data_IF_671653831486
#
_entry.id   IF_671653831486
#
_cell.length_a   1.000
_cell.length_b   1.000
_cell.length_c   1.000
_cell.angle_alpha   90.00
_cell.angle_beta   90.00
_cell.angle_gamma   90.00
#
_symmetry.space_group_name_H-M   'P 1'
#
loop_
_entity.id
_entity.type
_entity.pdbx_description
1 polymer ?
#
# COMPACT_ATOMS: atom_id res chain seq x y z
N UNK A 1 -34.08 -0.52 -27.93
CA UNK A 1 -33.06 0.35 -27.79
C UNK A 1 -32.97 0.04 -26.16
N UNK A 2 -32.48 -1.10 -25.86
CA UNK A 2 -32.72 -1.43 -23.90
C UNK A 2 -31.49 -0.56 -23.39
N UNK A 3 -31.52 0.45 -22.66
CA UNK A 3 -30.63 0.67 -21.37
C UNK A 3 -30.44 -0.22 -20.53
N UNK A 4 -29.34 -0.63 -20.46
CA UNK A 4 -28.60 -1.39 -19.51
C UNK A 4 -28.54 -0.67 -18.45
N UNK A 5 -28.90 -0.77 -17.04
CA UNK A 5 -28.37 0.26 -15.82
C UNK A 5 -27.30 -1.07 -15.35
N UNK A 6 -26.35 -0.10 -15.88
CA UNK A 6 -24.97 -0.22 -14.83
C UNK A 6 -25.28 0.32 -13.35
N UNK A 7 -25.20 -0.76 -12.87
CA UNK A 7 -24.86 -0.92 -11.06
C UNK A 7 -23.55 -0.25 -10.89
N UNK A 8 -24.05 1.18 -10.49
CA UNK A 8 -22.32 1.96 -9.88
C UNK A 8 -22.43 1.79 -8.16
N UNK A 9 -22.03 0.16 -8.27
CA UNK A 9 -21.41 -0.01 -6.93
C UNK A 9 -19.63 0.00 -6.40
N UNK A 10 -19.47 1.17 -6.38
CA UNK A 10 -18.48 1.66 -6.01
C UNK A 10 -17.02 0.72 -5.12
N UNK A 11 -18.16 -0.42 -4.69
CA UNK A 11 -17.17 -1.20 -3.82
C UNK A 11 -17.18 -2.07 -5.15
N UNK A 12 -16.13 -2.56 -5.78
CA UNK A 12 -15.77 -3.56 -6.61
C UNK A 12 -15.89 -5.13 -5.87
N UNK A 13 -17.00 -5.45 -6.53
CA UNK A 13 -17.23 -7.14 -6.13
C UNK A 13 -15.60 -7.88 -6.22
N UNK A 14 -15.39 -8.17 -4.94
CA UNK A 14 -14.35 -8.99 -4.32
C UNK A 14 -15.09 -10.50 -4.52
N UNK A 15 -14.49 -11.11 -5.65
CA UNK A 15 -14.64 -12.50 -5.86
C UNK A 15 -13.84 -13.10 -5.12
N UNK A 16 -13.86 -14.43 -3.88
CA UNK A 16 -13.56 -15.13 -3.70
C UNK A 16 -12.53 -15.70 -4.43
N UNK A 17 -11.03 -15.87 -3.84
CA UNK A 17 -10.01 -16.74 -4.56
C UNK A 17 -10.83 -18.14 -4.43
N UNK A 18 -10.09 -19.01 -5.24
CA UNK A 18 -10.16 -20.57 -4.91
C UNK A 18 -9.09 -21.03 -4.14
N UNK A 19 -9.07 -22.23 -3.68
CA UNK A 19 -7.96 -22.23 -2.66
C UNK A 19 -6.69 -22.39 -3.76
N UNK A 20 -7.33 -23.46 -4.78
CA UNK A 20 -5.98 -23.38 -5.79
C UNK A 20 -5.17 -22.27 -6.15
N UNK A 21 -5.97 -21.31 -6.26
CA UNK A 21 -5.54 -19.79 -6.96
C UNK A 21 -4.71 -19.06 -5.79
N UNK A 22 -5.27 -19.39 -4.32
CA UNK A 22 -4.89 -19.03 -3.15
C UNK A 22 -3.19 -19.32 -3.05
N UNK A 23 -3.43 -20.97 -3.38
CA UNK A 23 -1.90 -21.90 -3.05
C UNK A 23 -1.01 -21.17 -3.74
N UNK A 24 -1.31 -20.96 -5.55
CA UNK A 24 -0.50 -20.93 -6.30
C UNK A 24 0.15 -20.07 -6.23
N UNK A 25 -0.55 -18.39 -5.53
CA UNK A 25 -0.29 -16.97 -4.87
C UNK A 25 0.62 -17.31 -4.16
N UNK A 26 0.62 -18.26 -3.06
CA UNK A 26 1.53 -18.13 -2.14
C UNK A 26 2.68 -18.47 -2.03
N UNK A 27 2.55 -19.49 -3.09
CA UNK A 27 3.84 -20.49 -3.47
C UNK A 27 4.90 -19.40 -4.27
N UNK A 28 4.81 -18.63 -5.02
CA UNK A 28 5.61 -17.56 -5.78
C UNK A 28 6.32 -16.99 -4.78
N UNK A 29 5.82 -16.31 -3.55
CA UNK A 29 6.46 -16.16 -2.11
C UNK A 29 7.11 -16.75 -1.53
N UNK A 30 6.67 -17.99 -1.42
CA UNK A 30 7.98 -19.43 -0.91
C UNK A 30 8.72 -19.70 -1.88
N UNK A 31 8.81 -19.60 -3.05
CA UNK A 31 9.66 -19.78 -4.20
C UNK A 31 11.11 -18.57 -4.02
N UNK A 32 10.48 -17.25 -3.96
CA UNK A 32 11.54 -16.32 -3.51
C UNK A 32 12.42 -16.60 -2.09
N UNK A 33 11.47 -17.21 -1.07
CA UNK A 33 12.05 -17.37 0.40
C UNK A 33 12.72 -18.46 0.16
N UNK A 34 12.71 -19.18 -0.50
CA UNK A 34 13.53 -20.28 -1.11
C UNK A 34 14.73 -19.92 -1.81
N UNK A 35 14.72 -19.32 -2.73
CA UNK A 35 15.37 -18.54 -3.48
C UNK A 35 16.84 -17.64 -2.16
N UNK A 36 15.83 -16.90 -1.40
CA UNK A 36 16.94 -16.07 -1.00
C UNK A 36 17.53 -16.64 0.63
N UNK A 37 16.94 -17.77 1.23
CA UNK A 37 17.73 -18.57 2.01
C UNK A 37 18.74 -19.64 1.15
N UNK A 38 19.34 -19.21 0.04
CA UNK A 38 20.13 -20.34 -0.72
C UNK A 38 19.84 -21.49 -0.87
N UNK A 39 17.98 -21.61 -1.12
CA UNK A 39 17.93 -23.49 -1.12
C UNK A 39 17.31 -24.00 -0.08
N UNK A 40 16.06 -25.11 -0.94
CA UNK A 40 15.17 -25.71 0.05
C UNK A 40 15.05 -26.12 1.26
N UNK A 41 16.56 -26.53 1.66
CA UNK A 41 17.05 -27.26 2.72
C UNK A 41 17.21 -26.50 3.90
N UNK A 42 17.97 -25.31 3.55
CA UNK A 42 17.82 -24.13 4.66
C UNK A 42 16.83 -23.34 4.71
N UNK A 43 16.07 -22.99 3.57
CA UNK A 43 14.42 -22.61 3.81
C UNK A 43 13.84 -23.47 4.99
N UNK A 44 13.77 -24.60 4.76
CA UNK A 44 13.39 -25.30 5.66
C UNK A 44 13.73 -25.54 7.56
N UNK A 45 15.09 -25.90 7.42
CA UNK A 45 15.67 -25.32 8.56
C UNK A 45 15.24 -23.56 9.12
N UNK A 46 15.36 -22.75 8.25
CA UNK A 46 15.01 -21.18 8.97
C UNK A 46 13.36 -21.28 9.64
N UNK A 47 12.32 -22.04 8.58
CA UNK A 47 11.21 -21.65 9.69
C UNK A 47 10.87 -23.03 10.02
N UNK A 48 11.94 -24.27 10.70
CA UNK A 48 11.37 -25.12 11.60
C UNK A 48 10.73 -26.26 11.15
N UNK A 49 10.56 -26.20 9.68
CA UNK A 49 9.84 -27.46 9.15
C UNK A 49 10.61 -28.49 8.21
N UNK A 50 10.55 -29.61 8.58
CA UNK A 50 11.20 -31.00 7.50
C UNK A 50 11.22 -30.32 6.89
N UNK A 51 12.18 -30.67 5.47
CA UNK A 51 12.05 -30.88 4.08
C UNK A 51 10.68 -31.60 3.39
N UNK A 52 10.43 -32.73 4.09
CA UNK A 52 9.45 -33.65 3.40
C UNK A 52 8.03 -32.52 4.05
N UNK A 53 8.04 -32.08 4.65
CA UNK A 53 7.19 -31.31 5.16
C UNK A 53 6.34 -29.88 4.53
N UNK A 54 7.77 -29.65 3.73
CA UNK A 54 8.06 -28.44 2.90
C UNK A 54 7.41 -29.26 1.74
N UNK A 55 7.99 -30.20 1.19
CA UNK A 55 7.76 -30.59 -0.31
C UNK A 55 6.17 -31.29 -0.51
N UNK A 56 5.36 -31.12 0.99
CA UNK A 56 4.04 -31.60 0.90
C UNK A 56 3.47 -30.03 0.70
N UNK A 57 3.80 -28.79 1.01
CA UNK A 57 3.20 -27.41 1.32
C UNK A 57 3.30 -27.21 -0.63
N UNK A 58 4.76 -27.18 -0.96
CA UNK A 58 4.81 -27.51 -2.53
C UNK A 58 3.85 -27.82 -3.34
N UNK A 59 3.85 -29.19 -2.86
CA UNK A 59 3.00 -29.71 -3.87
C UNK A 59 1.08 -29.70 -3.62
N UNK A 60 0.66 -29.06 -3.15
CA UNK A 60 -0.27 -28.28 -2.90
C UNK A 60 -1.40 -28.41 -1.62
N UNK A 61 -0.70 -28.17 -0.17
CA UNK A 61 -1.40 -28.57 0.94
C UNK A 61 -0.79 -26.77 1.12
N UNK A 62 -1.58 -26.17 2.32
CA UNK A 62 -1.94 -25.15 2.68
C UNK A 62 -1.01 -25.06 3.90
N UNK A 63 0.13 -24.15 4.07
CA UNK A 63 0.67 -24.17 5.32
C UNK A 63 -0.26 -23.28 6.29
N UNK A 64 0.31 -24.15 7.48
CA UNK A 64 -0.91 -23.09 8.59
C UNK A 64 -0.03 -22.05 9.23
N UNK A 65 -0.96 -21.29 9.98
CA UNK A 65 -0.98 -19.53 10.00
C UNK A 65 0.58 -19.71 10.81
N UNK A 66 0.95 -20.71 11.26
CA UNK A 66 1.92 -20.90 12.39
C UNK A 66 3.47 -20.92 11.52
N UNK A 67 3.77 -21.79 10.36
CA UNK A 67 4.73 -22.00 9.35
C UNK A 67 4.14 -20.84 8.45
N UNK A 68 2.90 -19.53 8.15
CA UNK A 68 2.90 -18.30 7.08
C UNK A 68 4.18 -17.58 8.01
N UNK A 69 3.97 -17.39 9.67
CA UNK A 69 4.23 -16.38 10.55
C UNK A 69 5.95 -16.59 10.10
N UNK A 70 6.62 -18.15 10.48
CA UNK A 70 7.53 -18.28 10.21
C UNK A 70 8.54 -17.97 8.73
N UNK A 71 7.93 -18.47 8.00
CA UNK A 71 7.72 -17.80 6.87
C UNK A 71 8.15 -16.47 6.33
N UNK A 72 7.21 -15.75 6.47
CA UNK A 72 7.60 -14.27 6.92
C UNK A 72 8.43 -13.39 7.31
N UNK A 73 9.09 -14.48 8.81
CA UNK A 73 10.74 -14.21 8.85
C UNK A 73 11.69 -14.41 7.99
N UNK A 74 11.36 -15.29 6.98
CA UNK A 74 12.39 -15.00 6.08
C UNK A 74 12.12 -14.11 4.82
N UNK A 75 11.26 -14.48 4.33
CA UNK A 75 10.48 -13.56 2.92
C UNK A 75 9.36 -12.74 3.31
N UNK A 76 9.67 -11.64 3.72
CA UNK A 76 8.14 -10.52 4.44
C UNK A 76 7.32 -10.06 3.45
N UNK A 77 7.44 -10.49 1.76
CA UNK A 77 6.86 -10.15 0.72
C UNK A 77 5.69 -11.52 0.47
N UNK A 78 6.06 -12.66 1.09
CA UNK A 78 5.13 -13.92 0.75
C UNK A 78 4.03 -13.81 0.55
N UNK A 79 2.74 -12.76 1.07
CA UNK A 79 1.60 -12.57 1.20
C UNK A 79 1.34 -11.40 -0.22
N UNK A 80 2.08 -10.75 -0.85
CA UNK A 80 2.03 -9.64 -1.85
C UNK A 80 0.99 -9.93 -2.89
N UNK A 81 1.26 -11.60 -3.60
CA UNK A 81 0.56 -11.44 -4.52
C UNK A 81 -0.91 -12.36 -4.79
N UNK A 82 -1.00 -12.28 -3.16
CA UNK A 82 -2.48 -13.05 -2.81
C UNK A 82 -3.34 -11.73 -2.42
N UNK A 83 -2.20 -10.68 -1.61
CA UNK A 83 -2.94 -9.22 -1.68
C UNK A 83 -3.11 -8.61 -2.61
N UNK A 84 -2.08 -8.38 -3.79
CA UNK A 84 -2.37 -7.86 -4.98
C UNK A 84 -3.73 -8.59 -5.54
N UNK A 85 -4.07 -9.84 -5.29
CA UNK A 85 -5.22 -10.12 -6.15
C UNK A 85 -6.50 -9.47 -5.82
N UNK A 86 -6.54 -9.02 -4.68
CA UNK A 86 -7.61 -8.48 -3.60
C UNK A 86 -7.21 -6.83 -3.58
N UNK A 87 -6.42 -6.15 -4.85
CA UNK A 87 -6.22 -5.08 -4.58
C UNK A 87 -6.10 -4.20 -3.51
N UNK A 88 -5.29 -4.99 -3.05
CA UNK A 88 -3.94 -4.51 -1.36
C UNK A 88 -2.89 -4.42 -1.51
N UNK A 89 -2.33 -4.00 -0.76
CA UNK A 89 -0.31 -4.30 -0.67
C UNK A 89 -0.09 -4.57 0.86
N UNK A 90 0.78 -5.30 1.21
CA UNK A 90 1.24 -5.47 2.40
C UNK A 90 2.07 -4.06 2.93
N UNK A 91 2.22 -3.68 3.67
CA UNK A 91 3.09 -2.74 4.65
C UNK A 91 3.35 -2.92 5.46
N UNK A 92 4.76 -2.17 6.05
CA UNK A 92 4.65 -2.11 7.40
C UNK A 92 3.71 -1.31 8.41
N UNK A 93 3.49 -1.41 9.34
CA UNK A 93 3.06 -0.68 10.16
C UNK A 93 3.43 0.75 10.27
N UNK A 94 4.70 0.80 10.12
CA UNK A 94 5.22 2.49 10.31
C UNK A 94 5.71 3.14 8.77
N UNK A 95 5.43 2.21 7.90
CA UNK A 95 5.94 2.61 6.86
C UNK A 95 5.85 3.91 6.19
N UNK A 96 6.14 5.20 6.19
CA UNK A 96 5.91 6.15 5.54
C UNK A 96 5.56 5.87 4.12
N UNK A 97 4.12 6.03 3.56
CA UNK A 97 3.98 6.00 2.34
C UNK A 97 4.11 7.22 1.85
N UNK A 98 4.61 7.49 0.24
CA UNK A 98 5.09 8.58 -0.17
C UNK A 98 3.88 9.75 -0.40
N UNK A 99 2.68 9.71 -0.16
CA UNK A 99 1.69 10.08 -0.04
C UNK A 99 1.38 10.92 1.07
N UNK A 100 1.52 10.47 2.52
CA UNK A 100 1.77 10.91 3.64
C UNK A 100 2.98 11.59 4.13
N UNK A 101 4.03 11.60 3.27
CA UNK A 101 5.02 12.42 3.51
C UNK A 101 4.56 14.16 3.13
N UNK A 102 4.04 14.38 4.24
CA UNK A 102 4.00 16.47 4.76
C UNK A 102 4.84 16.67 4.13
N UNK A 103 6.07 16.67 3.72
CA UNK A 103 7.70 17.07 3.53
C UNK A 103 7.34 17.32 1.52
N UNK A 104 7.18 15.70 1.11
CA UNK A 104 7.23 15.72 -0.15
C UNK A 104 5.87 16.59 -0.96
N UNK A 105 4.70 16.71 0.10
CA UNK A 105 3.32 17.27 -0.77
C UNK A 105 3.72 18.86 -0.72
N UNK A 106 4.11 19.30 0.64
CA UNK A 106 4.70 20.70 0.57
C UNK A 106 5.51 21.44 -0.55
N UNK A 107 6.78 20.33 -0.83
CA UNK A 107 7.89 20.58 -1.70
C UNK A 107 6.84 20.64 -3.30
N UNK A 108 6.29 19.73 -3.49
CA UNK A 108 5.34 20.12 -4.62
C UNK A 108 4.64 20.95 -5.17
N UNK A 109 3.85 21.20 -3.51
CA UNK A 109 3.35 22.43 -3.92
C UNK A 109 4.00 23.96 -3.70
N UNK A 110 4.76 23.98 -3.07
CA UNK A 110 6.17 25.05 -3.48
C UNK A 110 6.58 25.11 -5.28
N UNK A 111 6.64 23.89 -6.01
CA UNK A 111 7.11 24.10 -6.95
C UNK A 111 6.08 24.18 -7.86
N UNK A 112 5.05 24.21 -7.91
CA UNK A 112 3.92 24.28 -8.53
C UNK A 112 3.25 25.84 -8.54
N UNK A 113 3.52 26.30 -7.13
CA UNK A 113 3.05 27.80 -7.02
C UNK A 113 4.65 28.53 -8.05
N UNK A 114 5.29 28.56 -7.87
CA UNK A 114 6.95 28.93 -8.27
C UNK A 114 6.70 29.03 -10.24
N UNK A 115 6.22 27.71 -10.35
CA UNK A 115 5.50 27.65 -12.09
C UNK A 115 4.67 28.31 -12.60
N UNK A 116 3.78 28.30 -11.61
CA UNK A 116 2.56 29.70 -12.14
C UNK A 116 2.91 31.51 -11.79
N UNK A 117 3.98 31.11 -10.85
CA UNK A 117 4.37 32.56 -10.92
C UNK A 117 4.99 32.87 -11.55
N UNK A 118 5.84 31.79 -12.59
CA UNK A 118 6.80 32.12 -13.14
C UNK A 118 6.55 33.09 -14.45
N UNK A 119 7.78 34.53 -14.25
CA UNK A 119 7.35 35.35 -15.06
C UNK A 119 6.89 35.04 -17.13
N UNK A 120 7.35 33.85 -17.25
CA UNK A 120 7.67 33.00 -18.76
C UNK A 120 6.03 32.10 -18.64
N UNK A 121 5.48 32.30 -17.44
CA UNK A 121 4.34 31.61 -17.21
C UNK A 121 3.34 32.07 -18.01
N UNK A 122 2.45 30.89 -18.61
CA UNK A 122 0.82 31.55 -19.34
C UNK A 122 0.15 33.15 -18.93
N UNK A 123 0.11 33.19 -17.44
CA UNK A 123 -0.40 34.17 -16.49
C UNK A 123 1.08 35.54 -16.75
N UNK A 124 2.32 35.07 -17.13
CA UNK A 124 3.02 36.06 -16.68
C UNK A 124 3.11 36.55 -15.67
N UNK A 125 3.26 36.95 -14.63
CA UNK A 125 3.49 37.61 -13.13
C UNK A 125 2.13 37.26 -12.29
N UNK A 126 0.92 37.14 -13.42
CA UNK A 126 -0.36 37.15 -12.87
C UNK A 126 -0.95 35.73 -12.58
N UNK A 127 -0.67 34.67 -11.61
CA UNK A 127 -1.69 33.14 -11.47
C UNK A 127 -2.84 33.38 -12.62
N UNK A 128 -3.19 32.87 -14.01
CA UNK A 128 -4.29 32.71 -14.50
C UNK A 128 -5.38 31.25 -13.77
N UNK A 129 -6.64 31.82 -14.34
CA UNK A 129 -7.56 30.86 -13.45
C UNK A 129 -7.49 29.25 -13.95
N UNK A 130 -6.28 29.14 -15.21
CA UNK A 130 -6.11 27.80 -15.86
C UNK A 130 -5.36 26.95 -14.52
N UNK A 131 -4.35 27.98 -14.23
CA UNK A 131 -3.38 27.21 -13.18
C UNK A 131 -3.81 27.33 -11.97
N UNK A 132 -4.64 27.79 -11.47
CA UNK A 132 -5.09 27.75 -10.21
C UNK A 132 -6.20 26.30 -10.29
N UNK A 133 -6.80 26.27 -11.44
CA UNK A 133 -7.77 24.47 -11.48
C UNK A 133 -6.56 23.78 -11.37
N UNK A 134 -5.51 23.73 -12.63
CA UNK A 134 -4.35 22.66 -12.84
C UNK A 134 -3.70 21.85 -11.24
N UNK A 135 -3.28 23.49 -10.42
CA UNK A 135 -3.52 22.65 -8.70
C UNK A 135 -4.15 22.43 -8.15
N UNK A 136 -5.42 22.56 -8.36
CA UNK A 136 -6.82 22.10 -7.38
C UNK A 136 -6.44 21.39 -6.61
N UNK A 137 -6.35 19.92 -6.87
CA UNK A 137 -6.19 18.59 -6.49
C UNK A 137 -4.94 18.70 -5.53
N UNK A 138 -4.11 19.51 -5.51
CA UNK A 138 -2.85 19.05 -4.49
C UNK A 138 -2.89 20.39 -4.19
N UNK A 139 -3.35 21.18 -3.64
CA UNK A 139 -4.39 22.26 -2.78
C UNK A 139 -5.15 21.43 -2.36
N UNK A 140 -6.38 20.49 -2.40
CA UNK A 140 -7.08 20.07 -1.62
C UNK A 140 -6.09 18.76 -0.98
N UNK A 141 -4.93 18.11 -1.46
CA UNK A 141 -4.56 17.44 -0.49
C UNK A 141 -3.41 17.47 0.47
N UNK A 142 -2.81 19.33 -0.18
CA UNK A 142 -2.18 20.10 1.40
C UNK A 142 -3.34 20.29 2.40
N UNK A 143 -4.21 20.69 1.81
CA UNK A 143 -5.55 21.51 2.53
C UNK A 143 -5.98 19.81 4.19
N UNK A 144 -6.07 18.79 3.22
CA UNK A 144 -6.72 17.82 4.07
C UNK A 144 -5.73 17.52 4.89
N UNK A 145 -4.40 17.09 4.82
CA UNK A 145 -3.09 17.05 5.86
C UNK A 145 -2.73 17.77 6.24
N UNK A 146 -3.09 19.19 6.41
CA UNK A 146 -3.01 20.28 7.15
C UNK A 146 -3.70 20.16 8.16
N UNK A 147 -4.96 20.12 7.83
CA UNK A 147 -6.65 19.72 8.74
C UNK A 147 -6.07 18.61 9.74
N UNK A 148 -5.88 17.43 9.19
CA UNK A 148 -5.34 16.70 10.07
C UNK A 148 -3.95 16.50 11.18
N UNK A 149 -3.35 17.82 10.95
CA UNK A 149 -2.01 18.16 11.60
C UNK A 149 -2.65 19.30 12.90
N UNK A 150 -3.71 19.65 12.19
CA UNK A 150 -4.24 20.75 13.76
C UNK A 150 -5.03 19.82 14.66
N UNK A 151 -5.50 18.92 13.70
CA UNK A 151 -6.61 17.81 14.72
C UNK A 151 -5.69 17.60 16.02
N UNK A 152 -4.40 16.96 15.35
CA UNK A 152 -3.15 16.46 16.13
C UNK A 152 -2.75 17.47 17.26
N UNK A 153 -2.83 18.54 16.45
CA UNK A 153 -2.14 20.05 17.94
C UNK A 153 -3.31 20.03 18.60
N UNK A 154 -4.50 20.15 18.42
CA UNK A 154 -5.74 20.18 19.34
C UNK A 154 -5.43 19.31 20.53
N UNK A 155 -5.35 17.83 19.86
CA UNK A 155 -5.61 16.72 20.81
C UNK A 155 -4.52 16.55 21.64
N UNK A 156 -3.53 17.18 21.11
CA UNK A 156 -2.44 17.59 21.97
C UNK A 156 -2.26 18.46 23.34
N UNK A 157 -3.41 19.25 23.00
CA UNK A 157 -3.28 20.62 23.85
C UNK A 157 -4.67 20.51 24.72
N UNK A 158 -5.51 19.44 24.80
CA UNK A 158 -6.72 18.95 25.69
C UNK A 158 -6.16 18.83 26.93
N UNK A 159 -6.38 19.52 27.83
CA UNK A 159 -6.43 18.91 29.12
C UNK A 159 -6.32 17.53 29.54
N UNK A 160 -5.87 16.40 30.04
CA UNK A 160 -5.74 15.55 30.43
C UNK A 160 -6.71 15.32 32.05
N UNK A 161 -8.22 15.18 31.81
CA UNK A 161 -8.72 15.35 32.79
C UNK A 161 -8.24 14.53 33.82
N UNK A 162 -7.61 15.22 35.34
CA UNK A 162 -6.88 14.23 36.00
C UNK A 162 -8.00 13.22 36.92
N UNK A 163 -8.21 12.07 36.97
CA UNK A 163 -8.99 11.56 37.78
C UNK A 163 -8.87 11.51 39.24
#
# INVERSE_FOLDING_TARGET
MQCSMSDHTVVGSRAPLTKARLHAKLMRGIARGIDKAGGKGRFADAIDLSVQALDKQLSGSMPSVEVLDRMLTVEDTILDDWMRGHGKRVVDENAVCDVDDMQLLISRVLVMIAEAEHPDGPGGRTVVPQEYLAGEKLMRDLHSVSGQWLEKCAAIRRPREVA
#
